data_IF_350165480529
#
_entry.id   IF_350165480529
#
_cell.length_a   1.000
_cell.length_b   1.000
_cell.length_c   1.000
_cell.angle_alpha   90.00
_cell.angle_beta   90.00
_cell.angle_gamma   90.00
#
_symmetry.space_group_name_H-M   'P 1'
#
loop_
_entity.id
_entity.type
_entity.pdbx_description
1 polymer ?
#
# COMPACT_ATOMS: atom_id res chain seq x y z
N UNK A 1 -0.18 19.61 -27.30
CA UNK A 1 0.63 18.61 -25.99
C UNK A 1 0.25 18.93 -24.71
N UNK A 2 -1.22 17.83 -24.46
CA UNK A 2 -1.33 18.09 -22.81
C UNK A 2 -0.43 17.93 -21.94
N UNK A 3 -0.11 18.59 -21.31
CA UNK A 3 0.92 18.76 -20.03
C UNK A 3 0.19 17.55 -19.30
N UNK A 4 1.19 16.43 -19.24
CA UNK A 4 0.80 14.98 -18.83
C UNK A 4 1.38 15.50 -17.31
N UNK A 5 0.91 14.82 -16.21
CA UNK A 5 1.05 15.20 -15.00
C UNK A 5 2.54 15.27 -14.68
N UNK A 6 3.62 15.38 -14.01
CA UNK A 6 4.06 14.78 -13.65
C UNK A 6 4.53 14.07 -12.13
N UNK A 7 4.49 12.79 -12.50
CA UNK A 7 4.35 11.63 -11.26
C UNK A 7 4.95 11.96 -10.14
N UNK A 8 6.34 12.47 -10.12
CA UNK A 8 6.88 12.91 -8.48
C UNK A 8 5.98 14.61 -8.01
N UNK A 9 5.35 15.33 -8.97
CA UNK A 9 4.78 16.28 -8.30
C UNK A 9 3.65 15.42 -7.70
N UNK A 10 2.97 14.63 -8.70
CA UNK A 10 1.32 14.19 -8.14
C UNK A 10 1.53 13.28 -6.50
N UNK A 11 3.03 12.56 -6.57
CA UNK A 11 3.20 11.72 -5.47
C UNK A 11 3.40 13.07 -4.59
N UNK A 12 3.63 13.78 -4.47
CA UNK A 12 4.70 14.24 -3.40
C UNK A 12 3.41 14.64 -2.47
N UNK A 13 2.18 15.80 -3.64
CA UNK A 13 1.36 16.36 -3.30
C UNK A 13 -0.01 14.90 -2.12
N UNK A 14 -0.21 14.05 -3.14
CA UNK A 14 -0.86 13.21 -2.18
C UNK A 14 -0.08 12.54 -1.29
N UNK A 15 1.18 12.40 -0.87
CA UNK A 15 1.75 12.48 0.61
C UNK A 15 1.76 13.08 1.54
N UNK A 16 2.07 14.62 0.90
CA UNK A 16 0.99 15.63 2.15
C UNK A 16 -0.15 15.87 2.33
N UNK A 17 -1.12 15.43 1.51
CA UNK A 17 -2.74 15.68 1.63
C UNK A 17 -3.09 14.40 2.52
N UNK A 18 -2.11 12.74 2.35
CA UNK A 18 -2.45 12.02 3.31
C UNK A 18 -1.80 12.11 4.45
N UNK A 19 -0.93 13.40 4.97
CA UNK A 19 -0.18 13.68 5.91
C UNK A 19 -1.07 14.56 6.95
N UNK A 20 -1.87 15.53 6.12
CA UNK A 20 -3.49 16.39 6.92
C UNK A 20 -4.25 16.05 6.84
N UNK A 21 -4.58 14.73 6.31
CA UNK A 21 -6.02 14.20 6.58
C UNK A 21 -5.44 12.96 7.93
N UNK A 22 -4.66 12.71 8.42
CA UNK A 22 -3.59 12.13 9.53
C UNK A 22 -3.44 13.29 10.53
N UNK A 23 -3.26 14.24 10.42
CA UNK A 23 -3.23 15.49 11.26
C UNK A 23 -1.48 15.19 11.88
N UNK A 24 -0.82 14.87 10.90
CA UNK A 24 0.49 14.43 10.91
C UNK A 24 1.27 15.42 10.31
N UNK A 25 2.28 15.82 11.16
CA UNK A 25 3.71 16.69 10.39
C UNK A 25 5.32 15.65 9.97
N UNK A 26 5.96 16.93 9.43
CA UNK A 26 7.26 16.05 9.04
C UNK A 26 8.33 15.73 9.94
N UNK A 27 7.84 15.87 11.03
CA UNK A 27 8.41 15.07 12.60
C UNK A 27 8.07 14.26 12.76
N UNK A 28 6.37 13.81 12.76
CA UNK A 28 6.03 12.63 13.42
C UNK A 28 5.66 12.01 11.82
N UNK A 29 6.13 12.07 11.13
CA UNK A 29 6.96 11.43 10.14
C UNK A 29 7.88 10.41 9.73
N UNK A 30 8.57 11.55 9.78
CA UNK A 30 10.11 11.12 10.47
C UNK A 30 10.04 9.95 11.34
N UNK A 31 9.74 9.84 12.64
CA UNK A 31 9.50 9.25 13.70
C UNK A 31 8.80 7.69 13.33
N UNK A 32 7.94 7.69 11.96
CA UNK A 32 7.15 6.43 11.82
C UNK A 32 8.15 5.82 10.58
N UNK A 33 8.87 6.77 9.90
CA UNK A 33 9.61 5.93 8.76
C UNK A 33 11.02 5.82 9.21
N UNK A 34 11.62 6.18 10.56
CA UNK A 34 13.11 6.27 10.85
C UNK A 34 13.93 7.18 10.53
N UNK A 35 12.95 8.17 9.99
CA UNK A 35 13.84 9.16 9.41
C UNK A 35 14.42 10.27 10.10
N UNK A 36 15.58 11.25 9.86
CA UNK A 36 15.76 12.02 10.39
C UNK A 36 14.80 13.37 9.63
N UNK A 37 14.86 14.65 11.16
CA UNK A 37 13.93 15.45 10.02
C UNK A 37 14.45 16.49 8.73
N UNK A 38 15.77 16.53 8.79
CA UNK A 38 16.21 16.70 6.90
C UNK A 38 16.19 15.56 6.27
N UNK A 39 15.86 14.82 6.18
CA UNK A 39 15.54 13.93 4.55
C UNK A 39 13.95 13.85 4.62
N UNK A 40 13.39 14.01 5.58
CA UNK A 40 12.06 14.15 5.80
C UNK A 40 11.46 15.31 5.06
N UNK A 41 12.25 16.99 5.51
CA UNK A 41 12.13 18.11 4.84
C UNK A 41 12.49 18.18 3.06
N UNK A 42 13.95 17.24 2.78
CA UNK A 42 14.12 17.13 1.87
C UNK A 42 13.01 16.29 0.82
N UNK A 43 12.50 15.32 1.67
CA UNK A 43 11.60 14.48 0.82
C UNK A 43 10.07 15.59 0.27
N UNK A 44 10.33 15.75 1.67
CA UNK A 44 8.53 16.53 1.34
C UNK A 44 8.43 18.05 0.06
N UNK A 45 10.16 18.60 0.04
CA UNK A 45 10.16 19.83 -0.70
C UNK A 45 10.75 19.58 -1.46
N UNK A 46 11.09 18.05 -2.14
CA UNK A 46 11.90 17.39 -3.28
C UNK A 46 10.94 17.83 -4.59
N UNK A 47 11.42 17.34 -5.93
CA UNK A 47 10.62 17.10 -6.92
C UNK A 47 10.71 16.00 -7.42
N UNK A 48 11.66 15.02 -6.99
CA UNK A 48 11.71 13.55 -7.40
C UNK A 48 11.60 12.34 -5.81
N UNK A 49 10.80 11.82 -6.14
CA UNK A 49 10.39 10.81 -5.36
C UNK A 49 11.02 8.78 -5.42
N UNK A 50 12.12 8.34 -4.68
CA UNK A 50 12.71 7.30 -5.19
C UNK A 50 10.94 6.49 -5.00
N UNK A 51 10.86 5.40 -5.82
CA UNK A 51 9.82 4.35 -5.86
C UNK A 51 10.09 3.25 -4.29
N UNK A 52 11.37 3.46 -4.23
CA UNK A 52 11.46 2.67 -3.12
C UNK A 52 10.58 3.09 -1.90
N UNK A 53 11.04 4.41 -1.53
CA UNK A 53 10.32 5.21 -0.39
C UNK A 53 8.84 5.26 -0.54
N UNK A 54 8.18 5.73 -1.42
CA UNK A 54 7.00 5.76 -2.06
C UNK A 54 6.10 4.02 -1.55
N UNK A 55 7.58 3.17 -1.81
CA UNK A 55 6.52 2.19 -0.99
C UNK A 55 6.59 1.68 0.76
N UNK A 56 7.92 2.73 0.89
CA UNK A 56 7.57 2.38 2.28
C UNK A 56 6.82 3.52 3.02
N UNK A 57 6.25 4.43 2.27
CA UNK A 57 5.42 5.35 3.05
C UNK A 57 4.22 4.73 2.53
N UNK A 58 3.49 3.75 1.35
CA UNK A 58 2.65 2.86 1.44
C UNK A 58 2.42 1.87 2.68
N UNK A 59 3.32 1.50 2.88
CA UNK A 59 3.16 0.71 4.13
C UNK A 59 2.51 1.55 5.59
N UNK A 60 2.65 2.60 5.32
CA UNK A 60 3.52 3.47 7.10
C UNK A 60 1.59 4.12 7.08
N UNK A 61 1.50 4.53 5.58
CA UNK A 61 -0.07 5.10 5.30
C UNK A 61 -1.04 4.21 5.35
N UNK A 62 -0.77 2.78 5.51
CA UNK A 62 -1.55 1.56 4.81
C UNK A 62 -2.39 2.02 3.75
N UNK A 63 -1.97 2.68 2.68
CA UNK A 63 -2.50 3.27 1.66
C UNK A 63 -1.56 2.87 0.07
N UNK A 64 -2.64 2.47 -0.49
CA UNK A 64 -2.17 1.75 -2.10
C UNK A 64 -1.78 3.38 -2.73
N UNK A 65 -0.70 4.63 -2.66
CA UNK A 65 0.04 4.99 -3.38
C UNK A 65 -0.23 4.99 -4.68
N UNK A 66 0.51 4.03 -5.45
CA UNK A 66 0.58 3.06 -6.35
C UNK A 66 -0.79 3.44 -7.45
N UNK A 67 -1.95 2.40 -6.94
CA UNK A 67 -3.21 2.66 -8.01
C UNK A 67 -3.51 3.99 -7.93
N UNK A 68 -3.54 4.94 -6.69
CA UNK A 68 -4.14 5.79 -7.12
C UNK A 68 -3.40 7.33 -7.99
N UNK A 69 -2.12 6.62 -7.95
CA UNK A 69 -1.07 7.44 -8.71
C UNK A 69 -1.61 7.20 -10.11
N UNK A 70 -1.65 5.54 -10.55
CA UNK A 70 -1.86 5.13 -11.91
C UNK A 70 -3.10 6.17 -12.27
N UNK A 71 -4.12 5.94 -11.48
CA UNK A 71 -5.59 6.64 -11.84
C UNK A 71 -5.40 8.37 -12.31
N UNK A 72 -4.62 8.61 -11.74
CA UNK A 72 -4.39 10.20 -11.52
C UNK A 72 -3.65 10.49 -12.82
N UNK A 73 -2.80 9.45 -13.29
CA UNK A 73 -1.70 9.90 -14.64
C UNK A 73 -2.45 9.17 -15.35
N UNK A 74 -3.79 8.51 -15.14
CA UNK A 74 -4.62 7.91 -16.56
C UNK A 74 -3.14 6.80 -17.21
N UNK A 75 -3.10 6.13 -16.44
CA UNK A 75 -2.35 5.19 -16.83
C UNK A 75 -2.73 4.25 -17.13
N UNK A 76 -3.16 2.92 -18.06
CA UNK A 76 -3.55 1.71 -18.62
C UNK A 76 -3.69 0.94 -17.64
N UNK A 77 -4.67 0.17 -17.49
CA UNK A 77 -4.84 -0.64 -16.54
C UNK A 77 -3.82 -1.86 -16.85
N UNK A 78 -3.33 -2.16 -16.12
CA UNK A 78 -2.97 -3.66 -16.41
C UNK A 78 -3.55 -4.81 -16.87
N UNK A 79 -3.02 -5.21 -17.67
CA UNK A 79 -3.71 -6.74 -18.43
C UNK A 79 -4.15 -7.43 -16.75
N UNK A 80 -5.24 -7.41 -17.02
CA UNK A 80 -6.18 -8.52 -16.05
C UNK A 80 -4.96 -10.09 -15.76
N UNK A 81 -4.36 -10.38 -14.98
CA UNK A 81 -4.28 -11.82 -14.56
C UNK A 81 -5.55 -12.28 -14.75
N UNK A 82 -5.48 -13.21 -15.78
CA UNK A 82 -7.04 -13.79 -15.66
C UNK A 82 -6.50 -15.39 -15.23
N UNK A 83 -6.44 -14.87 -13.71
CA UNK A 83 -6.75 -16.31 -12.81
C UNK A 83 -7.48 -17.25 -13.55
N UNK A 84 -7.35 -18.25 -13.85
CA UNK A 84 -8.69 -19.14 -14.53
C UNK A 84 -9.91 -19.36 -13.09
N UNK A 85 -11.00 -18.70 -14.05
CA UNK A 85 -11.94 -18.99 -12.36
C UNK A 85 -11.81 -20.25 -11.91
N UNK A 86 -12.19 -21.50 -12.86
CA UNK A 86 -11.80 -23.00 -12.37
C UNK A 86 -10.78 -22.72 -10.91
N UNK A 87 -8.97 -22.40 -11.37
CA UNK A 87 -8.35 -22.58 -10.45
C UNK A 87 -8.77 -21.54 -9.00
N UNK A 88 -9.26 -20.32 -9.64
CA UNK A 88 -8.96 -19.49 -8.48
C UNK A 88 -10.68 -20.24 -7.11
N UNK A 89 -12.11 -20.68 -7.94
CA UNK A 89 -12.67 -21.56 -6.77
C UNK A 89 -12.29 -23.01 -6.56
N UNK A 90 -11.17 -23.51 -7.27
CA UNK A 90 -10.63 -24.54 -6.04
C UNK A 90 -9.48 -24.22 -5.40
N UNK A 91 -8.89 -23.28 -5.12
CA UNK A 91 -7.90 -22.45 -4.40
C UNK A 91 -8.92 -21.80 -3.31
N UNK A 92 -10.42 -21.63 -3.02
CA UNK A 92 -11.46 -21.06 -2.27
C UNK A 92 -11.85 -21.80 -1.84
N UNK A 93 -12.05 -22.99 -2.00
CA UNK A 93 -12.86 -24.38 -1.62
C UNK A 93 -11.28 -25.12 -0.35
N UNK A 94 -10.52 -24.75 -1.09
CA UNK A 94 -9.30 -25.19 -0.20
C UNK A 94 -8.70 -24.87 1.01
N UNK A 95 -9.06 -23.70 0.64
CA UNK A 95 -9.09 -22.47 1.67
C UNK A 95 -9.99 -23.18 2.90
N UNK A 96 -11.16 -22.94 2.76
CA UNK A 96 -12.83 -23.42 3.51
C UNK A 96 -12.21 -25.09 3.85
N UNK A 97 -11.68 -25.77 3.38
CA UNK A 97 -11.30 -27.01 3.95
C UNK A 97 -10.52 -26.54 5.55
N UNK A 98 -9.26 -26.19 4.97
CA UNK A 98 -8.14 -25.39 5.83
C UNK A 98 -8.76 -24.72 6.88
N UNK A 99 -9.69 -24.20 6.79
CA UNK A 99 -9.93 -23.25 7.76
C UNK A 99 -11.07 -24.33 8.70
N UNK A 100 -11.83 -25.30 8.30
CA UNK A 100 -12.29 -26.10 8.93
C UNK A 100 -11.56 -27.45 9.81
N UNK A 101 -10.43 -27.79 8.90
CA UNK A 101 -9.74 -28.82 9.90
C UNK A 101 -8.73 -27.73 10.65
N UNK A 102 -8.66 -26.39 10.65
CA UNK A 102 -7.98 -25.93 11.69
C UNK A 102 -8.63 -25.30 13.18
N UNK A 103 -10.28 -24.80 12.61
CA UNK A 103 -11.36 -24.66 13.79
C UNK A 103 -11.51 -26.23 14.63
N UNK A 104 -11.35 -27.24 13.78
CA UNK A 104 -11.28 -28.53 14.12
C UNK A 104 -10.07 -28.83 15.62
N UNK A 105 -8.61 -28.89 14.79
CA UNK A 105 -7.82 -29.02 15.91
C UNK A 105 -7.57 -28.21 16.79
N UNK A 106 -8.09 -26.31 16.79
CA UNK A 106 -7.74 -25.81 18.13
C UNK A 106 -8.46 -26.42 18.88
N UNK A 107 -10.68 -26.91 18.32
CA UNK A 107 -11.23 -26.95 19.89
C UNK A 107 -10.47 -28.34 20.34
N UNK A 108 -9.81 -29.54 19.47
CA UNK A 108 -9.06 -31.03 19.88
C UNK A 108 -8.11 -30.52 21.36
N UNK A 109 -7.21 -29.68 20.95
CA UNK A 109 -6.59 -28.85 21.77
C UNK A 109 -6.48 -28.00 22.79
N UNK A 110 -7.09 -27.52 22.61
CA UNK A 110 -8.10 -26.64 23.51
C UNK A 110 -8.96 -27.70 25.07
N UNK A 111 -9.36 -28.76 23.85
CA UNK A 111 -10.16 -29.74 24.94
C UNK A 111 -9.23 -30.40 25.73
N UNK A 112 -7.50 -30.61 25.66
CA UNK A 112 -6.74 -31.63 26.41
C UNK A 112 -6.41 -30.77 27.18
N UNK A 113 -6.15 -29.58 27.64
CA UNK A 113 -5.96 -28.63 28.50
C UNK A 113 -7.17 -28.74 29.88
#
# INVERSE_FOLDING_TARGET
>A
MENQPNFNKVAIRLICQKMEERGWNQTQLGQRLNMKPSSIHRLVNANTIMVEKLKQLSLVFNYNFFEVLADQLDLPEPKKVVIDPAEHAECLERIRELEIENRTLLKVLKAED
#
